data_IF_635716362457
#
_entry.id   IF_635716362457
#
_cell.length_a   1.000
_cell.length_b   1.000
_cell.length_c   1.000
_cell.angle_alpha   90.00
_cell.angle_beta   90.00
_cell.angle_gamma   90.00
#
_symmetry.space_group_name_H-M   'P 1'
#
loop_
_entity.id
_entity.type
_entity.pdbx_description
1 polymer ?
#
# COMPACT_ATOMS: atom_id res chain seq x y z
N UNK A 1 -9.71 17.21 39.86
CA UNK A 1 -10.68 16.38 39.20
C UNK A 1 -10.40 15.73 37.71
N UNK A 2 -9.49 14.95 37.42
CA UNK A 2 -8.62 14.59 36.33
C UNK A 2 -9.94 14.16 35.57
N UNK A 3 -10.06 14.25 34.06
CA UNK A 3 -10.75 13.39 33.16
C UNK A 3 -9.95 13.00 32.03
N UNK A 4 -9.32 12.53 31.65
CA UNK A 4 -8.23 11.62 30.92
C UNK A 4 -9.19 11.42 29.78
N UNK A 5 -9.51 12.04 28.56
CA UNK A 5 -10.23 11.45 27.47
C UNK A 5 -9.24 10.11 26.93
N UNK A 6 -8.82 9.28 27.36
CA UNK A 6 -8.10 8.43 26.76
C UNK A 6 -8.98 7.71 25.43
N UNK A 7 -8.63 8.28 24.27
CA UNK A 7 -8.87 8.26 23.04
C UNK A 7 -9.18 6.75 22.63
N UNK A 8 -10.63 6.05 22.98
CA UNK A 8 -10.97 4.48 22.43
C UNK A 8 -10.93 4.45 21.02
N UNK A 9 -9.58 3.80 20.48
CA UNK A 9 -9.19 3.32 19.06
C UNK A 9 -10.43 2.36 19.22
N UNK A 10 -11.07 2.72 18.10
CA UNK A 10 -11.92 1.61 17.76
C UNK A 10 -11.56 -0.01 16.87
N UNK A 11 -11.85 -0.58 17.74
CA UNK A 11 -11.88 -1.79 17.40
C UNK A 11 -13.21 -2.74 17.56
N UNK A 12 -14.24 -2.40 16.59
CA UNK A 12 -15.40 -3.28 16.05
C UNK A 12 -15.29 -4.72 15.57
N UNK A 13 -14.71 -5.84 15.83
CA UNK A 13 -14.36 -6.46 15.33
C UNK A 13 -15.61 -7.39 15.50
N UNK A 14 -16.72 -7.17 15.28
CA UNK A 14 -18.14 -7.99 15.51
C UNK A 14 -19.28 -8.03 14.17
N UNK A 15 -18.23 -9.46 13.39
CA UNK A 15 -19.13 -10.02 11.81
C UNK A 15 -19.33 -11.50 12.33
N UNK A 16 -20.11 -11.67 13.35
CA UNK A 16 -20.15 -13.36 13.98
C UNK A 16 -20.52 -14.37 12.45
N UNK A 17 -19.97 -15.41 12.79
CA UNK A 17 -20.07 -16.71 12.40
C UNK A 17 -21.39 -17.20 12.01
N UNK A 18 -21.75 -18.27 11.44
CA UNK A 18 -22.48 -19.73 10.86
C UNK A 18 -22.54 -19.44 9.57
N UNK A 19 -22.85 -20.43 9.03
CA UNK A 19 -22.53 -21.63 8.99
C UNK A 19 -22.07 -22.72 7.96
N UNK A 20 -21.67 -24.19 8.63
CA UNK A 20 -21.86 -25.33 8.07
C UNK A 20 -21.22 -25.67 6.02
N UNK A 21 -19.97 -26.46 6.68
CA UNK A 21 -19.19 -27.65 6.14
C UNK A 21 -20.04 -28.12 4.74
N UNK A 22 -19.81 -28.95 3.88
CA UNK A 22 -19.58 -29.81 3.14
C UNK A 22 -17.79 -30.58 3.17
N UNK A 23 -17.54 -31.40 3.39
CA UNK A 23 -16.60 -32.23 3.26
C UNK A 23 -16.73 -33.24 2.82
N UNK A 24 -16.42 -33.49 0.85
CA UNK A 24 -15.95 -34.88 0.68
C UNK A 24 -14.73 -34.48 -0.92
N UNK A 25 -14.46 -35.46 -0.83
CA UNK A 25 -13.29 -35.62 -2.09
C UNK A 25 -12.04 -34.26 -2.75
N UNK A 26 -11.04 -34.72 -2.80
CA UNK A 26 -9.89 -34.29 -3.34
C UNK A 26 -8.94 -35.24 -3.08
N UNK A 27 -8.76 -36.07 -4.15
CA UNK A 27 -7.71 -37.30 -4.01
C UNK A 27 -6.20 -36.50 -4.54
N UNK A 28 -5.51 -37.40 -3.84
CA UNK A 28 -4.42 -36.72 -4.77
C UNK A 28 -3.37 -38.03 -6.15
N UNK A 29 -3.06 -37.43 -6.77
CA UNK A 29 -2.08 -37.98 -7.31
C UNK A 29 -0.45 -38.19 -7.16
N UNK A 30 -0.59 -39.32 -6.35
CA UNK A 30 1.24 -39.92 -6.55
C UNK A 30 1.79 -39.72 -7.73
N UNK A 31 3.10 -38.91 -8.06
CA UNK A 31 3.59 -38.89 -9.06
C UNK A 31 5.12 -39.52 -8.86
N UNK A 32 5.59 -41.15 -9.70
CA UNK A 32 6.83 -41.24 -9.34
C UNK A 32 7.85 -40.65 -9.64
N UNK A 33 9.03 -41.31 -8.92
CA UNK A 33 10.45 -41.14 -9.29
C UNK A 33 10.88 -41.68 -11.38
N UNK A 34 12.28 -40.68 -11.00
CA UNK A 34 13.58 -40.93 -12.12
C UNK A 34 14.84 -40.39 -11.44
N UNK A 35 15.58 -41.42 -11.74
CA UNK A 35 16.91 -41.16 -11.36
C UNK A 35 18.15 -40.58 -12.04
N UNK A 36 19.09 -40.12 -11.69
CA UNK A 36 20.15 -39.37 -12.33
C UNK A 36 20.78 -39.88 -13.82
N UNK A 37 21.48 -38.72 -14.33
CA UNK A 37 22.46 -38.72 -14.85
C UNK A 37 23.48 -37.33 -14.85
N UNK A 38 24.75 -38.08 -14.73
CA UNK A 38 25.84 -36.77 -14.91
C UNK A 38 26.68 -36.27 -15.95
N UNK A 39 27.08 -35.20 -16.32
CA UNK A 39 27.93 -34.62 -17.38
C UNK A 39 28.50 -33.46 -16.68
N UNK A 40 29.67 -33.27 -16.55
CA UNK A 40 30.53 -31.79 -16.51
C UNK A 40 30.72 -31.69 -18.10
N UNK A 41 30.73 -30.56 -18.17
CA UNK A 41 30.70 -29.47 -19.44
C UNK A 41 31.44 -28.21 -19.08
N UNK A 42 32.73 -27.59 -19.29
CA UNK A 42 33.09 -26.51 -18.93
C UNK A 42 33.16 -25.40 -19.71
N UNK A 43 32.81 -24.02 -19.13
CA UNK A 43 33.45 -23.02 -19.85
C UNK A 43 32.32 -22.00 -20.71
N UNK A 44 31.98 -20.91 -20.57
CA UNK A 44 32.70 -19.88 -20.22
C UNK A 44 31.65 -19.13 -19.47
N UNK A 45 32.16 -18.28 -18.45
CA UNK A 45 31.60 -17.34 -17.43
C UNK A 45 30.65 -16.08 -18.34
N UNK A 46 29.29 -16.70 -18.20
CA UNK A 46 28.49 -15.44 -18.68
C UNK A 46 27.56 -14.67 -17.67
N UNK A 47 27.75 -13.56 -17.54
CA UNK A 47 26.69 -13.08 -16.62
C UNK A 47 25.92 -13.20 -16.23
N UNK A 48 25.69 -14.05 -15.80
CA UNK A 48 24.68 -14.32 -14.49
C UNK A 48 24.13 -13.48 -14.44
N UNK A 49 22.92 -12.81 -15.13
CA UNK A 49 21.66 -11.76 -14.89
C UNK A 49 21.39 -12.51 -13.17
N UNK A 50 21.08 -12.13 -12.42
CA UNK A 50 20.78 -12.27 -11.01
C UNK A 50 19.19 -12.13 -11.00
N UNK A 51 18.64 -13.59 -11.38
CA UNK A 51 17.04 -13.92 -11.46
C UNK A 51 16.76 -13.99 -9.91
N UNK A 52 17.38 -12.87 -8.99
CA UNK A 52 17.14 -12.91 -7.48
C UNK A 52 15.69 -12.18 -7.80
N UNK A 53 14.83 -12.76 -7.66
CA UNK A 53 13.29 -12.35 -7.28
C UNK A 53 13.20 -11.40 -6.16
N UNK A 54 14.32 -10.62 -5.99
CA UNK A 54 14.08 -9.78 -4.82
C UNK A 54 13.29 -8.31 -5.15
N UNK A 55 12.62 -8.24 -4.50
CA UNK A 55 11.35 -6.97 -4.99
C UNK A 55 12.16 -5.45 -4.34
N UNK A 56 13.45 -5.54 -3.63
CA UNK A 56 13.99 -4.64 -3.37
C UNK A 56 14.79 -3.48 -4.07
N UNK A 57 14.18 -2.35 -4.14
CA UNK A 57 14.98 -1.20 -4.63
C UNK A 57 15.74 -0.60 -4.49
N UNK A 58 16.62 0.36 -5.17
CA UNK A 58 17.42 1.05 -5.04
C UNK A 58 16.91 2.70 -5.51
N UNK A 59 16.86 3.28 -4.02
CA UNK A 59 16.46 4.63 -3.72
C UNK A 59 17.74 5.59 -3.28
N UNK A 60 18.30 6.21 -3.43
CA UNK A 60 19.04 7.69 -3.26
C UNK A 60 20.39 6.51 -2.51
N UNK A 61 20.81 5.29 -3.71
CA UNK A 61 22.05 5.14 -2.87
C UNK A 61 21.81 3.99 -1.85
N UNK A 62 20.34 3.64 -1.48
CA UNK A 62 20.03 2.72 -0.33
C UNK A 62 19.11 1.82 -0.97
N UNK A 63 19.49 0.28 -0.74
CA UNK A 63 18.69 -0.93 -0.91
C UNK A 63 17.95 -0.95 -0.02
N UNK A 64 16.43 -0.73 -0.66
CA UNK A 64 14.77 -0.56 0.27
C UNK A 64 14.02 -1.84 -0.20
N UNK A 65 12.92 -1.89 0.42
CA UNK A 65 12.24 -2.73 0.29
C UNK A 65 10.75 -1.76 -0.49
N UNK A 66 11.34 -0.56 -0.21
CA UNK A 66 10.40 0.42 -0.67
C UNK A 66 10.33 1.70 -0.45
N UNK A 67 9.59 2.87 -0.53
CA UNK A 67 9.52 4.24 -0.33
C UNK A 67 8.35 4.37 0.23
N UNK A 68 8.51 5.06 1.58
CA UNK A 68 6.70 5.57 2.05
C UNK A 68 6.18 6.43 2.34
N UNK A 69 5.81 7.42 1.92
CA UNK A 69 5.68 8.98 2.12
C UNK A 69 4.15 9.14 3.15
N UNK A 70 4.63 10.13 4.21
CA UNK A 70 3.29 9.99 4.98
C UNK A 70 3.23 11.30 4.53
N UNK A 71 1.96 11.52 4.54
CA UNK A 71 1.79 13.25 3.88
C UNK A 71 0.63 13.78 4.93
N UNK A 72 0.54 14.69 4.86
CA UNK A 72 -0.26 15.53 6.12
C UNK A 72 -0.79 16.60 4.98
N UNK A 73 -2.10 17.12 4.51
CA UNK A 73 -2.45 18.06 4.17
C UNK A 73 -3.38 19.17 4.75
N UNK A 74 -3.07 20.48 4.93
CA UNK A 74 -3.86 21.21 5.95
C UNK A 74 -4.36 22.17 5.09
N UNK A 75 -5.34 22.76 5.79
CA UNK A 75 -6.35 23.87 4.85
C UNK A 75 -7.32 23.05 3.36
N UNK A 76 -7.13 22.00 3.81
CA UNK A 76 -7.38 21.11 2.47
C UNK A 76 -8.80 20.75 2.09
N UNK A 77 -9.58 20.88 0.78
CA UNK A 77 -11.02 21.35 0.70
C UNK A 77 -11.56 19.81 0.04
N UNK A 78 -12.54 19.82 -0.11
CA UNK A 78 -13.68 18.46 -0.71
C UNK A 78 -12.85 16.65 0.01
N UNK A 79 -12.56 16.76 1.65
CA UNK A 79 -12.35 16.07 2.06
C UNK A 79 -13.49 15.27 2.41
N UNK A 80 -14.62 15.28 2.13
CA UNK A 80 -15.82 14.19 2.40
C UNK A 80 -16.70 14.18 1.43
N UNK A 81 -16.58 14.40 -0.15
CA UNK A 81 -16.65 13.99 -0.98
C UNK A 81 -15.83 12.53 -1.72
N UNK A 82 -16.79 11.81 -1.63
CA UNK A 82 -16.75 10.10 -1.51
C UNK A 82 -15.76 9.61 -3.31
N UNK A 83 -16.52 9.94 -4.10
CA UNK A 83 -16.51 9.68 -5.72
C UNK A 83 -14.61 10.65 -5.90
N UNK A 84 -14.71 12.05 -5.20
CA UNK A 84 -13.61 12.73 -5.72
C UNK A 84 -12.22 12.22 -5.04
N UNK A 85 -12.31 12.00 -3.78
CA UNK A 85 -11.05 11.29 -3.26
C UNK A 85 -11.14 9.69 -3.75
N UNK A 86 -11.45 9.15 -4.75
CA UNK A 86 -11.79 7.87 -5.28
C UNK A 86 -10.98 8.44 -6.64
N UNK A 87 -11.28 8.93 -6.94
CA UNK A 87 -10.96 9.40 -8.27
C UNK A 87 -9.25 10.06 -8.22
N UNK A 88 -8.89 10.94 -6.94
CA UNK A 88 -7.58 11.18 -6.50
C UNK A 88 -6.70 10.06 -5.92
N UNK A 89 -6.97 8.74 -5.65
CA UNK A 89 -6.42 7.76 -5.35
C UNK A 89 -6.04 6.99 -6.75
N UNK A 90 -7.30 7.05 -7.58
CA UNK A 90 -7.48 6.37 -8.75
C UNK A 90 -5.78 7.16 -9.58
N UNK A 91 -5.81 8.40 -9.54
CA UNK A 91 -5.07 9.13 -10.03
C UNK A 91 -3.36 8.96 -9.56
N UNK A 92 -3.49 8.78 -8.25
CA UNK A 92 -2.05 8.83 -7.61
C UNK A 92 -1.73 7.73 -8.10
N UNK A 93 -2.44 6.21 -8.47
CA UNK A 93 -1.83 4.94 -8.81
C UNK A 93 -1.14 5.01 -10.30
N UNK A 94 -1.90 5.61 -10.81
CA UNK A 94 -1.94 5.51 -12.46
C UNK A 94 -0.45 6.82 -12.61
N UNK A 95 -0.48 7.55 -11.89
CA UNK A 95 0.60 8.36 -12.28
C UNK A 95 2.28 7.87 -11.66
N UNK A 96 1.88 7.63 -10.59
CA UNK A 96 3.21 6.90 -9.49
C UNK A 96 3.35 5.28 -10.55
N UNK A 97 2.52 4.82 -11.81
CA UNK A 97 2.97 3.51 -12.22
C UNK A 97 2.35 2.64 -11.53
N UNK A 98 2.05 2.38 -10.31
CA UNK A 98 1.34 1.22 -9.31
C UNK A 98 0.65 0.18 -10.10
N UNK A 99 0.32 -0.77 -9.60
CA UNK A 99 -1.22 -1.61 -9.86
C UNK A 99 -2.07 -1.52 -9.02
N UNK A 100 -2.99 -1.17 -9.31
CA UNK A 100 -4.52 -1.18 -8.47
C UNK A 100 -5.31 -2.37 -8.09
N UNK A 101 -5.27 -3.30 -6.98
CA UNK A 101 -5.77 -4.24 -6.93
C UNK A 101 -7.52 -3.64 -6.65
N UNK A 102 -7.58 -2.97 -5.41
CA UNK A 102 -8.69 -3.11 -4.92
C UNK A 102 -8.97 -1.37 -4.49
N UNK A 103 -9.90 -0.63 -4.10
CA UNK A 103 -10.28 0.69 -3.46
C UNK A 103 -11.46 0.17 -2.48
N UNK A 104 -11.27 1.02 -0.96
CA UNK A 104 -12.35 0.55 0.09
C UNK A 104 -12.31 1.81 0.27
N UNK A 105 -13.48 2.36 0.83
CA UNK A 105 -13.50 3.67 1.22
C UNK A 105 -15.01 3.71 2.48
N UNK A 106 -14.88 4.42 3.40
CA UNK A 106 -15.49 4.27 4.50
C UNK A 106 -16.07 5.68 4.85
N UNK A 107 -17.02 6.48 4.69
CA UNK A 107 -17.64 7.53 5.46
C UNK A 107 -17.93 7.59 6.69
N UNK A 108 -17.59 8.90 7.70
CA UNK A 108 -18.72 8.80 9.04
C UNK A 108 -19.19 9.63 8.62
N UNK A 109 -20.00 10.00 10.12
CA UNK A 109 -21.22 10.69 10.14
C UNK A 109 -20.28 11.62 10.89
N UNK A 110 -21.02 13.09 11.61
CA UNK A 110 -21.27 13.90 10.03
C UNK A 110 -20.93 13.88 9.10
N UNK A 111 -19.60 13.64 9.05
CA UNK A 111 -18.40 13.89 7.73
C UNK A 111 -17.33 13.51 8.11
N UNK A 112 -15.89 13.12 7.23
CA UNK A 112 -14.41 12.39 7.06
C UNK A 112 -14.69 11.44 6.79
N UNK A 113 -13.46 10.67 5.99
CA UNK A 113 -13.20 9.51 4.94
C UNK A 113 -11.90 9.05 5.75
N UNK A 114 -12.01 7.33 6.15
CA UNK A 114 -11.02 6.39 6.05
C UNK A 114 -11.21 5.59 4.51
N UNK A 115 -10.09 5.59 4.12
CA UNK A 115 -9.83 5.16 2.82
C UNK A 115 -8.54 4.13 2.35
N UNK A 116 -8.71 3.10 1.82
CA UNK A 116 -7.37 2.48 1.14
C UNK A 116 -7.46 1.85 -0.40
N UNK A 117 -6.74 2.46 -1.13
CA UNK A 117 -6.04 1.52 -2.28
C UNK A 117 -5.19 0.81 -1.98
N UNK A 118 -5.20 -0.90 -1.98
CA UNK A 118 -4.82 -1.67 -2.33
C UNK A 118 -4.00 -2.29 -3.07
N UNK A 119 -2.65 -1.84 -3.46
CA UNK A 119 -1.89 -2.27 -4.47
C UNK A 119 -1.12 -3.94 -4.82
N UNK A 120 -0.32 -4.14 -6.18
CA UNK A 120 0.06 -5.24 -6.05
C UNK A 120 0.51 -5.86 -4.75
N UNK A 121 1.81 -4.94 -4.11
CA UNK A 121 2.64 -4.93 -3.22
C UNK A 121 2.81 -4.14 -2.20
N UNK A 122 1.68 -3.34 -2.35
CA UNK A 122 1.85 -2.57 -1.11
C UNK A 122 0.55 -1.79 -0.97
N UNK A 123 0.25 0.06 -0.80
CA UNK A 123 -0.79 0.60 -0.16
C UNK A 123 -0.87 2.05 -0.46
N UNK A 124 -2.17 3.02 -0.57
CA UNK A 124 -2.16 4.41 -0.15
C UNK A 124 -3.36 4.29 0.56
N UNK A 125 -3.21 4.83 1.75
CA UNK A 125 -4.52 4.96 2.83
C UNK A 125 -4.48 6.35 2.72
N UNK A 126 -5.87 6.57 3.15
CA UNK A 126 -6.29 7.94 3.91
C UNK A 126 -7.62 8.10 4.38
N UNK A 127 -7.20 9.50 5.76
CA UNK A 127 -7.89 9.61 6.81
C UNK A 127 -8.16 11.66 6.83
N UNK A 128 -9.71 11.12 6.78
CA UNK A 128 -9.78 13.01 6.33
C UNK A 128 -10.37 13.43 7.39
N UNK A 129 -10.49 15.10 7.78
CA UNK A 129 -11.21 15.48 9.10
C UNK A 129 -11.73 16.72 8.34
N UNK A 130 -12.55 17.23 7.74
CA UNK A 130 -13.14 18.52 6.86
C UNK A 130 -13.40 19.40 7.75
N UNK A 131 -13.49 18.96 9.31
CA UNK A 131 -13.84 19.87 10.36
C UNK A 131 -12.66 20.98 10.61
N UNK A 132 -11.65 20.08 10.15
CA UNK A 132 -10.31 21.06 10.44
C UNK A 132 -9.52 21.31 8.89
N UNK A 133 -10.16 20.96 7.73
CA UNK A 133 -9.62 21.30 6.70
C UNK A 133 -8.10 20.07 6.50
N UNK A 134 -8.15 19.02 7.30
CA UNK A 134 -7.42 18.07 7.40
C UNK A 134 -7.32 16.37 6.93
N UNK A 135 -6.15 16.57 6.11
CA UNK A 135 -6.27 14.83 5.81
C UNK A 135 -5.01 14.59 5.75
N UNK A 136 -4.76 13.46 6.34
CA UNK A 136 -3.80 12.23 6.32
C UNK A 136 -3.39 11.37 5.32
N UNK A 137 -2.43 10.93 5.11
CA UNK A 137 -2.07 10.20 3.84
C UNK A 137 -0.61 9.22 4.15
N UNK A 138 -0.85 8.01 3.51
CA UNK A 138 -0.01 7.70 3.50
C UNK A 138 0.20 6.38 2.48
N UNK A 139 1.93 7.41 1.61
CA UNK A 139 1.55 6.28 0.07
C UNK A 139 2.95 5.51 0.07
N UNK A 140 2.40 4.18 0.41
CA UNK A 140 3.59 3.08 0.27
C UNK A 140 3.58 2.86 -1.20
N UNK A 141 4.90 2.30 -2.27
CA UNK A 141 5.13 1.74 -3.06
C UNK A 141 6.59 1.02 -3.30
N UNK A 142 6.47 -0.46 -4.17
CA UNK A 142 7.82 -0.81 -4.00
C UNK A 142 7.75 -0.57 -5.56
N UNK A 143 9.23 -1.19 -6.25
CA UNK A 143 9.44 -1.66 -7.53
C UNK A 143 9.88 0.37 -8.04
N UNK A 144 9.33 -0.13 -9.47
CA UNK A 144 9.77 1.04 -10.39
C UNK A 144 8.59 2.32 -10.46
N UNK A 145 7.84 2.35 -9.20
CA UNK A 145 6.63 2.96 -8.63
C UNK A 145 7.20 4.17 -7.56
N UNK A 146 6.66 5.45 -8.34
CA UNK A 146 7.35 6.89 -8.22
C UNK A 146 6.43 7.28 -6.98
N UNK A 147 6.30 6.99 -5.39
CA UNK A 147 5.11 7.56 -4.45
C UNK A 147 5.23 9.05 -5.12
N UNK A 148 6.18 9.47 -5.26
CA UNK A 148 6.63 11.16 -4.94
C UNK A 148 5.62 11.44 -5.91
N UNK A 149 4.83 11.16 -7.42
CA UNK A 149 3.98 11.68 -8.06
C UNK A 149 2.87 11.62 -7.37
N UNK A 150 2.43 11.47 -6.62
CA UNK A 150 0.98 11.35 -5.32
C UNK A 150 1.05 12.75 -4.57
N UNK A 151 1.68 12.91 -3.94
CA UNK A 151 2.09 14.14 -3.43
C UNK A 151 1.55 15.36 -4.50
N UNK A 152 2.02 16.08 -6.03
CA UNK A 152 1.55 16.72 -6.93
C UNK A 152 0.07 16.20 -7.03
N UNK A 153 -0.61 14.79 -7.32
CA UNK A 153 -1.61 14.69 -7.45
C UNK A 153 -2.50 14.85 -6.16
N UNK A 154 -2.56 14.73 -5.28
CA UNK A 154 -2.92 15.19 -3.46
C UNK A 154 -3.05 16.51 -3.59
N UNK A 155 -2.03 17.52 -3.75
CA UNK A 155 -1.69 18.96 -3.69
C UNK A 155 -3.14 19.70 -5.07
N UNK A 156 -3.40 18.84 -6.12
CA UNK A 156 -3.95 19.44 -7.21
C UNK A 156 -5.65 18.87 -7.01
N UNK A 157 -5.80 17.78 -6.27
CA UNK A 157 -7.18 17.60 -6.24
C UNK A 157 -7.61 18.27 -4.53
N UNK A 158 -6.92 18.25 -3.50
CA UNK A 158 -7.55 18.84 -2.15
C UNK A 158 -6.97 20.46 -1.94
N UNK A 159 -6.39 20.93 -2.68
CA UNK A 159 -5.69 22.31 -3.20
C UNK A 159 -5.81 23.09 -1.80
N UNK A 160 -4.41 22.24 -0.57
CA UNK A 160 -4.28 22.62 0.36
C UNK A 160 -3.54 23.84 0.26
N UNK A 161 -3.74 24.66 1.64
CA UNK A 161 -3.18 25.98 1.91
C UNK A 161 -1.76 25.39 2.67
N UNK A 162 -1.42 24.12 2.93
CA UNK A 162 0.04 23.88 3.54
C UNK A 162 -0.19 22.43 3.11
N UNK A 163 1.12 21.58 2.43
CA UNK A 163 1.28 20.03 2.52
C UNK A 163 2.62 19.92 3.24
N UNK A 164 2.79 19.07 4.14
CA UNK A 164 4.09 18.15 4.83
C UNK A 164 3.87 17.33 4.02
N UNK A 165 5.55 16.59 3.90
CA UNK A 165 5.82 15.05 3.51
C UNK A 165 7.07 14.67 4.46
N UNK A 166 7.38 13.37 4.60
CA UNK A 166 7.78 12.83 5.27
C UNK A 166 8.33 11.55 4.51
N UNK A 167 9.32 11.28 4.19
CA UNK A 167 9.90 10.04 2.98
C UNK A 167 10.59 8.73 4.39
N UNK A 168 10.19 7.68 4.36
CA UNK A 168 10.08 6.39 5.31
C UNK A 168 11.03 5.33 4.02
N UNK A 169 12.36 5.23 3.89
CA UNK A 169 12.25 4.01 3.20
C UNK A 169 12.50 2.31 4.05
N UNK A 170 11.54 2.08 3.51
CA UNK A 170 11.19 0.66 3.98
C UNK A 170 11.99 -0.79 3.80
N UNK A 171 11.87 -1.43 4.99
CA UNK A 171 12.70 -2.52 4.70
C UNK A 171 14.56 -2.62 4.70
N UNK A 172 15.01 -1.21 5.06
CA UNK A 172 16.84 -0.70 5.05
C UNK A 172 17.18 -2.32 5.48
N UNK A 173 18.41 -2.49 4.64
CA UNK A 173 19.00 -3.60 5.13
C UNK A 173 19.11 -4.95 5.99
N UNK A 174 17.85 -5.43 4.88
CA UNK A 174 17.10 -6.72 4.72
C UNK A 174 18.06 -7.14 4.02
N UNK A 175 19.33 -8.63 4.81
CA UNK A 175 20.33 -9.03 3.41
C UNK A 175 19.32 -10.59 3.30
#
# INVERSE_FOLDING_TARGET
MSDDGLFQLGMDLEAREREAVDTSTFVEPRSTTHTEDTTQVSAPASHAQDDRLDHFIEKDGVRCAGSHLIIDLYDAERLDDLPYIEEALRTCVTEAGATLLHIHLHPFQPEGVSGVAVLAESHISVHTWPEAGYAAFDVFMCGDAKPEKCVEVLKRAFTPGRTQVSELLRGKEVA
#
